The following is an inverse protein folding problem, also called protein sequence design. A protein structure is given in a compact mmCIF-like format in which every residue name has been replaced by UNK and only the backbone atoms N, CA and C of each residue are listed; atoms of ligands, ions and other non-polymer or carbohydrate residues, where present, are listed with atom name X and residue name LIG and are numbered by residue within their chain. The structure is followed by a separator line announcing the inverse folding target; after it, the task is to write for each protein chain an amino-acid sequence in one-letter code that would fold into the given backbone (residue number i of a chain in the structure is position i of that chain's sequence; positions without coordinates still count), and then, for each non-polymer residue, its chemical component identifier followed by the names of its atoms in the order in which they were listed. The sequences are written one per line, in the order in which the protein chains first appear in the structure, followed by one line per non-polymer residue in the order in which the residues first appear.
data_IF_651158059995
#
_entry.id   IF_651158059995
#
_cell.length_a   1.000
_cell.length_b   1.000
_cell.length_c   1.000
_cell.angle_alpha   90.00
_cell.angle_beta   90.00
_cell.angle_gamma   90.00
#
_symmetry.space_group_name_H-M   'P 1'
#
loop_
_entity.id
_entity.type
_entity.pdbx_description
1 polymer ?
#
# COMPACT_ATOMS: atom_id res chain seq x y z
N UNK A 1 36.46 12.37 4.78
CA UNK A 1 35.49 11.62 5.35
C UNK A 1 34.98 11.11 4.37
N UNK A 2 35.09 11.21 4.84
CA UNK A 2 34.77 10.99 3.55
C UNK A 2 34.14 9.90 3.04
N UNK A 3 35.27 9.17 2.45
CA UNK A 3 34.40 8.03 1.65
C UNK A 3 33.24 7.25 2.60
N UNK A 4 34.04 6.74 4.12
CA UNK A 4 33.08 6.23 5.02
C UNK A 4 32.22 6.72 5.43
N UNK A 5 31.81 7.92 5.41
CA UNK A 5 30.71 8.74 5.76
C UNK A 5 29.80 8.71 4.80
N UNK A 6 30.28 8.40 3.60
CA UNK A 6 29.48 8.59 2.24
C UNK A 6 29.10 6.74 2.34
N UNK A 7 29.57 5.82 2.74
CA UNK A 7 29.48 4.83 2.28
C UNK A 7 28.68 4.25 3.28
N UNK A 8 28.67 4.66 4.90
CA UNK A 8 27.24 4.74 5.51
C UNK A 8 26.04 5.13 5.36
N UNK A 9 26.39 6.34 4.97
CA UNK A 9 25.01 7.42 4.39
C UNK A 9 24.58 6.46 3.24
N UNK A 10 24.92 5.98 2.74
CA UNK A 10 24.13 5.22 1.57
C UNK A 10 23.37 3.95 1.94
N UNK A 11 24.24 3.55 3.03
CA UNK A 11 23.80 1.87 3.28
C UNK A 11 22.36 2.52 4.30
N UNK A 12 22.61 3.27 5.20
CA UNK A 12 21.28 3.83 5.72
C UNK A 12 20.31 4.21 5.04
N UNK A 13 20.59 4.65 3.81
CA UNK A 13 19.60 5.50 3.01
C UNK A 13 19.15 4.15 2.19
N UNK A 14 19.65 2.86 2.25
CA UNK A 14 19.46 1.98 1.31
C UNK A 14 18.22 1.34 2.11
N UNK A 15 19.27 1.06 3.62
CA UNK A 15 17.76 1.07 4.51
C UNK A 15 16.53 1.39 4.71
N UNK A 16 16.72 2.45 4.48
CA UNK A 16 15.23 3.53 5.15
C UNK A 16 14.55 3.84 3.52
N UNK A 17 15.38 3.31 2.53
CA UNK A 17 14.88 3.31 1.35
C UNK A 17 13.80 1.76 0.95
N UNK A 18 14.33 1.02 1.46
CA UNK A 18 14.05 -0.61 1.23
C UNK A 18 12.55 -0.60 2.58
N UNK A 19 12.89 0.59 3.74
CA UNK A 19 11.31 0.38 4.07
C UNK A 19 10.45 1.28 3.39
N UNK A 20 10.62 1.88 2.53
CA UNK A 20 9.31 2.85 2.13
C UNK A 20 9.83 2.21 0.38
N UNK A 21 10.77 1.53 -0.23
CA UNK A 21 10.89 1.21 -1.65
C UNK A 21 10.21 -0.07 -1.97
N UNK A 22 9.45 -0.94 -0.76
CA UNK A 22 8.50 -2.01 -0.68
C UNK A 22 7.12 -1.13 -1.41
N UNK A 23 6.98 0.53 -1.21
CA UNK A 23 5.58 0.95 -1.85
C UNK A 23 6.17 0.99 -3.06
N UNK A 24 5.12 0.56 -4.14
CA UNK A 24 4.85 0.86 -5.52
C UNK A 24 4.20 1.94 -6.11
N UNK A 25 4.86 3.40 -6.80
CA UNK A 25 3.91 4.41 -6.67
C UNK A 25 3.17 4.31 -8.00
N UNK A 26 2.93 3.01 -8.72
CA UNK A 26 2.73 2.93 -10.62
C UNK A 26 1.38 1.82 -10.01
N UNK A 27 -0.25 1.91 -10.34
CA UNK A 27 -0.44 0.64 -10.49
C UNK A 27 -0.24 -0.26 -11.14
N UNK A 28 -0.10 0.06 -12.97
CA UNK A 28 0.53 -1.60 -13.75
C UNK A 28 1.47 -1.90 -13.38
N UNK A 29 2.65 -1.36 -12.80
CA UNK A 29 4.20 -2.20 -11.98
C UNK A 29 3.32 -2.89 -10.99
N UNK A 30 2.62 -2.40 -10.04
CA UNK A 30 1.76 -3.22 -9.13
C UNK A 30 1.31 -4.34 -9.01
N UNK A 31 0.42 -4.52 -10.17
CA UNK A 31 -0.58 -5.55 -10.79
C UNK A 31 0.51 -6.13 -11.41
N UNK A 32 1.11 -5.76 -12.30
CA UNK A 32 2.47 -6.39 -12.93
C UNK A 32 2.98 -7.60 -12.10
N UNK A 33 4.03 -7.34 -11.07
CA UNK A 33 4.36 -7.90 -9.94
C UNK A 33 3.70 -8.59 -8.49
N UNK A 34 2.35 -8.46 -8.71
CA UNK A 34 1.51 -8.90 -8.47
C UNK A 34 1.08 -10.48 -8.62
N UNK A 35 1.04 -10.31 -10.27
CA UNK A 35 1.15 -11.30 -11.15
C UNK A 35 2.34 -12.21 -11.38
N UNK A 36 3.48 -11.90 -11.02
CA UNK A 36 4.55 -12.47 -11.47
C UNK A 36 4.97 -13.36 -9.69
N UNK A 37 4.85 -12.42 -9.10
CA UNK A 37 4.87 -12.88 -7.60
C UNK A 37 3.33 -13.94 -6.98
N UNK A 38 2.75 -14.03 -7.82
CA UNK A 38 1.21 -14.40 -7.21
C UNK A 38 0.55 -13.90 -5.55
N UNK A 39 0.83 -12.58 -5.28
CA UNK A 39 0.42 -12.04 -4.41
C UNK A 39 -0.55 -11.24 -4.54
N UNK A 40 -1.24 -10.90 -3.89
CA UNK A 40 -2.66 -10.16 -3.63
C UNK A 40 -2.09 -8.35 -3.54
N UNK A 41 -2.40 -7.56 -4.44
CA UNK A 41 -2.30 -6.17 -4.47
C UNK A 41 -2.90 -5.13 -3.15
N UNK A 42 -2.19 -4.87 -2.53
CA UNK A 42 -2.60 -3.95 -1.19
C UNK A 42 -2.74 -2.41 -1.82
N UNK A 43 -3.17 -1.51 -2.02
CA UNK A 43 -3.70 -0.08 -3.00
C UNK A 43 -3.72 0.34 -1.90
N UNK A 44 -3.08 1.80 -1.44
CA UNK A 44 -3.23 2.70 -0.84
C UNK A 44 -4.00 4.06 -1.50
N UNK A 45 -4.92 4.68 -1.76
CA UNK A 45 -5.25 5.56 -2.02
C UNK A 45 -4.35 7.02 -0.79
N UNK A 46 -3.95 7.55 -1.23
CA UNK A 46 -3.24 8.60 -0.41
C UNK A 46 -3.58 9.85 -1.19
N UNK A 47 -2.91 11.11 -0.53
CA UNK A 47 -2.69 12.16 -0.40
C UNK A 47 -1.45 13.04 0.13
N UNK A 48 -0.75 13.67 -0.81
CA UNK A 48 0.48 14.16 -0.06
C UNK A 48 0.13 15.03 1.02
N UNK A 49 -1.05 15.84 1.10
CA UNK A 49 -1.16 16.83 2.13
C UNK A 49 -2.49 15.99 3.00
N UNK A 50 -2.81 14.71 3.04
CA UNK A 50 -3.80 14.37 3.98
C UNK A 50 -3.31 13.56 4.92
N UNK A 51 -3.88 14.20 6.06
CA UNK A 51 -3.56 14.45 6.97
C UNK A 51 -3.82 12.49 7.96
N UNK A 52 -4.67 12.60 7.96
CA UNK A 52 -5.08 10.96 8.33
C UNK A 52 -4.30 10.12 7.61
N UNK A 53 -3.92 10.59 5.89
CA UNK A 53 -3.13 8.94 5.61
C UNK A 53 -1.82 9.16 6.21
N UNK A 54 -0.85 10.53 6.77
CA UNK A 54 0.23 10.25 7.93
C UNK A 54 0.03 9.61 8.74
N UNK A 55 -1.35 9.77 9.60
CA UNK A 55 -1.80 9.36 10.65
C UNK A 55 -1.75 7.62 11.27
N UNK A 56 -2.19 7.20 9.62
CA UNK A 56 -2.13 5.60 9.57
C UNK A 56 -0.69 5.16 9.51
N UNK A 57 -0.50 5.76 8.63
CA UNK A 57 1.15 5.49 8.49
C UNK A 57 2.31 5.80 9.76
N UNK A 58 2.15 6.39 10.62
CA UNK A 58 2.84 6.69 11.65
C UNK A 58 2.33 5.62 12.74
N UNK A 59 0.76 4.77 12.93
CA UNK A 59 0.16 4.66 14.36
C UNK A 59 0.07 3.48 13.70
N UNK A 60 -0.59 2.88 12.85
CA UNK A 60 -1.23 1.75 12.49
C UNK A 60 -0.12 0.74 11.30
N UNK A 61 0.36 1.54 10.10
CA UNK A 61 1.81 0.79 9.59
C UNK A 61 2.87 -0.07 10.46
N UNK A 62 3.06 0.80 11.01
CA UNK A 62 4.29 0.40 11.74
C UNK A 62 4.35 -0.45 12.86
N UNK A 63 2.49 -1.16 13.14
CA UNK A 63 2.72 -2.04 13.90
C UNK A 63 3.25 -3.05 14.28
N UNK A 64 3.55 -4.27 14.54
CA UNK A 64 4.62 -5.34 14.06
C UNK A 64 3.72 -6.58 13.28
N UNK A 65 2.57 -6.51 13.55
CA UNK A 65 1.35 -7.48 12.72
C UNK A 65 1.53 -6.72 11.56
N UNK A 66 0.88 -5.33 11.61
CA UNK A 66 0.42 -5.15 10.28
C UNK A 66 1.92 -5.30 9.41
N UNK A 67 2.89 -5.16 9.75
CA UNK A 67 4.34 -4.88 8.88
C UNK A 67 4.27 -6.54 8.51
N UNK A 68 3.93 -7.58 9.13
CA UNK A 68 4.19 -8.92 8.81
C UNK A 68 3.48 -9.50 8.05
N UNK A 69 2.02 -8.97 7.98
CA UNK A 69 0.89 -9.17 6.99
C UNK A 69 1.15 -8.69 5.65
N UNK A 70 2.06 -7.12 5.80
CA UNK A 70 2.48 -6.46 4.18
C UNK A 70 3.09 -7.40 3.65
N UNK A 71 3.99 -8.36 4.18
CA UNK A 71 4.93 -9.08 2.97
C UNK A 71 4.18 -10.00 2.25
N UNK A 72 2.90 -9.91 2.53
CA UNK A 72 2.04 -11.63 1.54
C UNK A 72 1.36 -10.61 0.73
N UNK A 73 1.61 -8.94 0.43
CA UNK A 73 0.88 -8.32 -0.44
C UNK A 73 2.05 -7.42 -0.92
N UNK A 74 2.05 -7.24 -2.54
CA UNK A 74 2.87 -6.36 -3.39
C UNK A 74 2.07 -5.12 -3.05
N UNK A 75 2.69 -4.24 -2.32
CA UNK A 75 2.59 -2.77 -1.52
C UNK A 75 2.39 -2.06 -2.86
N UNK A 76 0.97 -1.15 -3.21
CA UNK A 76 1.01 0.47 -3.89
C UNK A 76 0.71 1.11 -2.96
N UNK A 77 1.09 2.40 -3.43
CA UNK A 77 0.64 3.75 -2.96
C UNK A 77 0.43 4.72 -4.05
N UNK A 78 -1.01 5.23 -4.28
CA UNK A 78 -1.22 6.01 -4.90
C UNK A 78 -1.51 7.41 -4.89
N UNK A 79 -0.98 8.63 -5.02
CA UNK A 79 -1.60 9.54 -4.46
C UNK A 79 -2.39 10.23 -5.56
N UNK A 80 -3.34 11.44 -4.92
CA UNK A 80 -4.27 11.47 -6.31
C UNK A 80 -4.44 13.50 -6.23
N UNK A 81 -3.48 13.68 -5.31
CA UNK A 81 -3.67 15.21 -5.29
C UNK A 81 -2.23 15.94 -5.49
N UNK A 82 -1.38 15.27 -6.35
CA UNK A 82 -0.01 15.39 -7.05
C UNK A 82 0.95 14.55 -7.64
N UNK A 83 1.91 15.07 -8.22
CA UNK A 83 2.60 13.98 -8.62
C UNK A 83 2.30 13.47 -10.09
N UNK A 84 3.58 12.31 -10.27
CA UNK A 84 2.89 11.79 -12.08
C UNK A 84 1.75 10.62 -11.62
N UNK A 85 0.79 10.79 -12.42
CA UNK A 85 -0.12 10.29 -13.04
C UNK A 85 -1.37 10.10 -11.76
N UNK A 86 -1.54 11.73 -10.67
CA UNK A 86 -2.44 11.61 -9.93
C UNK A 86 -3.58 11.81 -10.35
N UNK A 87 -3.90 12.31 -11.78
CA UNK A 87 -5.19 12.25 -12.09
C UNK A 87 -5.90 11.00 -12.76
N UNK A 88 -4.83 10.26 -13.21
CA UNK A 88 -5.48 8.69 -13.39
C UNK A 88 -5.75 8.02 -12.25
N UNK A 89 -4.72 8.33 -10.91
CA UNK A 89 -5.35 7.58 -9.51
C UNK A 89 -5.96 7.83 -9.24
N UNK A 90 -6.56 9.45 -9.39
CA UNK A 90 -8.05 9.87 -8.57
C UNK A 90 -9.41 8.96 -9.68
N UNK A 91 -9.17 9.31 -10.64
CA UNK A 91 -10.30 8.82 -11.71
C UNK A 91 -10.41 6.92 -11.53
N UNK A 92 -9.18 6.64 -11.23
CA UNK A 92 -9.51 4.82 -10.78
C UNK A 92 -10.73 4.98 -9.63
N UNK A 93 -10.27 5.91 -8.20
CA UNK A 93 -10.81 5.55 -7.41
C UNK A 93 -11.72 5.99 -7.29
N UNK A 94 -12.39 7.15 -7.98
CA UNK A 94 -14.06 7.63 -7.97
C UNK A 94 -14.74 6.74 -8.97
N UNK A 95 -14.14 6.47 -10.16
CA UNK A 95 -15.09 5.78 -11.37
C UNK A 95 -15.10 3.71 -10.80
N UNK A 96 -13.93 3.54 -10.80
CA UNK A 96 -13.89 2.44 -9.97
C UNK A 96 -14.42 1.58 -8.62
N UNK A 97 -14.11 2.08 -7.91
CA UNK A 97 -14.49 2.80 -6.64
C UNK A 97 -15.13 3.24 -5.86
N UNK A 98 -15.65 4.26 -6.37
CA UNK A 98 -16.91 4.97 -5.99
C UNK A 98 -16.73 5.96 -4.80
N UNK A 99 -15.40 6.44 -4.43
CA UNK A 99 -14.91 7.41 -3.63
C UNK A 99 -13.95 7.80 -4.26
N UNK A 100 -14.08 9.32 -3.17
CA UNK A 100 -12.68 10.52 -3.20
C UNK A 100 -12.08 10.49 -1.73
N UNK A 101 -12.87 9.57 -0.85
CA UNK A 101 -12.29 9.78 0.29
C UNK A 101 -10.59 9.14 0.64
N UNK A 102 -10.30 10.04 1.53
CA UNK A 102 -8.68 9.81 1.82
C UNK A 102 -8.39 9.27 3.32
N UNK A 103 -7.69 8.40 3.86
CA UNK A 103 -6.90 7.26 2.83
C UNK A 103 -7.66 6.44 2.55
N UNK A 104 -7.92 5.71 1.37
CA UNK A 104 -8.85 4.64 0.90
C UNK A 104 -7.83 3.23 0.59
N UNK A 105 -8.43 2.58 1.48
CA UNK A 105 -7.38 0.77 1.13
C UNK A 105 -8.28 0.10 0.17
N UNK A 106 -7.82 -0.58 -0.44
CA UNK A 106 -8.67 -1.72 -1.52
C UNK A 106 -7.53 -2.97 -1.80
N UNK A 107 -7.72 -3.94 -1.50
CA UNK A 107 -6.63 -5.33 -1.78
C UNK A 107 -7.81 -5.61 -3.27
N UNK A 108 -6.48 -6.52 -4.12
CA UNK A 108 -6.89 -6.47 -5.66
C UNK A 108 -6.12 -7.76 -5.74
N UNK A 109 -6.81 -9.17 -6.10
CA UNK A 109 -5.84 -9.99 -6.77
C UNK A 109 -5.73 -9.90 -8.22
N UNK A 110 -4.26 -11.02 -8.04
CA UNK A 110 -3.34 -10.76 -9.31
C UNK A 110 -4.29 -10.13 -10.73
N UNK A 111 -5.01 -10.70 -11.11
CA UNK A 111 -6.52 -10.69 -12.08
C UNK A 111 -6.91 -9.56 -11.85
N UNK A 112 -6.76 -8.76 -10.94
CA UNK A 112 -7.57 -7.44 -10.70
C UNK A 112 -8.86 -7.57 -10.42
N UNK A 113 -9.23 -8.83 -9.51
CA UNK A 113 -10.41 -8.73 -9.30
C UNK A 113 -10.87 -7.84 -7.27
N UNK A 114 -11.50 -7.63 -7.17
CA UNK A 114 -11.51 -6.74 -5.65
C UNK A 114 -11.96 -7.78 -5.14
N UNK A 115 -10.61 -7.84 -3.67
CA UNK A 115 -11.19 -9.07 -2.72
C UNK A 115 -11.51 -8.54 -1.99
N UNK A 116 -11.22 -7.07 -0.98
CA UNK A 116 -11.46 -6.47 0.28
C UNK A 116 -11.37 -4.91 0.56
N UNK A 117 -12.23 -3.88 0.50
CA UNK A 117 -12.10 -2.53 1.22
C UNK A 117 -11.90 -1.83 2.30
N UNK A 118 -11.28 -1.32 2.57
CA UNK A 118 -11.37 -0.40 4.25
C UNK A 118 -11.32 1.03 3.71
N UNK A 119 -12.38 1.42 4.45
CA UNK A 119 -12.66 3.17 4.35
C UNK A 119 -12.13 3.47 5.63
N UNK A 120 -11.22 4.98 4.90
CA UNK A 120 -10.89 5.91 5.84
C UNK A 120 -10.11 5.64 6.88
N UNK A 121 -9.70 6.76 7.99
CA UNK A 121 -8.86 6.29 8.87
C UNK A 121 -9.58 6.22 10.30
N UNK A 122 -9.45 4.80 10.48
CA UNK A 122 -9.44 4.23 11.92
C UNK A 122 -8.36 3.80 13.08
N UNK A 123 -8.48 4.22 13.90
CA UNK A 123 -7.16 3.96 15.11
C UNK A 123 -7.38 2.49 15.35
N UNK A 124 -8.28 1.43 15.27
CA UNK A 124 -8.06 0.58 15.76
C UNK A 124 -7.59 -0.31 14.64
N UNK A 125 -6.35 -0.65 15.42
CA UNK A 125 -5.06 -1.46 14.74
C UNK A 125 -5.71 -2.94 14.39
N UNK A 126 -6.53 -3.75 15.33
CA UNK A 126 -7.47 -5.05 15.33
C UNK A 126 -8.40 -4.84 14.36
N UNK A 127 -8.97 -3.63 13.82
CA UNK A 127 -9.83 -3.95 12.45
C UNK A 127 -8.95 -3.66 11.20
N UNK A 128 -8.17 -3.32 11.32
CA UNK A 128 -7.01 -3.09 10.01
C UNK A 128 -6.54 -4.68 9.79
N UNK A 129 -5.97 -5.21 10.88
CA UNK A 129 -5.39 -6.72 10.84
C UNK A 129 -6.48 -7.68 10.63
N UNK A 130 -7.65 -7.43 11.09
CA UNK A 130 -8.83 -8.33 10.55
C UNK A 130 -8.90 -8.02 9.03
N UNK A 131 -8.87 -6.65 8.51
CA UNK A 131 -9.01 -6.64 6.79
C UNK A 131 -8.28 -7.28 5.73
N UNK A 132 -6.78 -7.26 6.21
CA UNK A 132 -5.51 -7.46 5.58
C UNK A 132 -5.63 -8.97 5.97
N UNK A 133 -6.46 -9.93 6.84
CA UNK A 133 -6.18 -11.32 7.12
C UNK A 133 -7.35 -11.88 6.27
N UNK A 134 -8.20 -10.98 6.29
CA UNK A 134 -9.89 -11.62 5.18
C UNK A 134 -9.49 -11.15 3.73
N UNK A 135 -8.61 -10.48 3.51
CA UNK A 135 -8.15 -10.21 2.39
C UNK A 135 -7.58 -11.49 1.49
N UNK A 136 -6.69 -11.84 2.35
CA UNK A 136 -5.39 -13.08 2.66
C UNK A 136 -6.30 -14.28 1.83
N UNK A 137 -7.60 -14.36 3.41
CA UNK A 137 -8.28 -15.54 2.98
C UNK A 137 -9.09 -15.71 1.89
N UNK A 138 -9.69 -14.90 1.27
CA UNK A 138 -10.46 -14.75 -0.26
C UNK A 138 -9.45 -14.77 -1.12
N UNK A 139 -8.64 -14.16 -0.47
CA UNK A 139 -7.50 -14.47 -2.05
C UNK A 139 -6.83 -15.59 -2.29
N UNK A 140 -6.40 -16.57 -1.08
CA UNK A 140 -6.35 -18.17 -0.93
C UNK A 140 -7.45 -18.85 -1.07
N UNK A 141 -8.95 -18.71 -0.94
CA UNK A 141 -9.80 -19.36 -1.02
C UNK A 141 -10.08 -19.64 -2.72
N UNK A 142 -9.81 -18.03 -3.50
CA UNK A 142 -10.00 -18.18 -5.09
C UNK A 142 -8.71 -18.86 -5.32
N UNK A 143 -7.81 -19.01 -5.06
CA UNK A 143 -6.61 -19.90 -5.70
C UNK A 143 -7.33 -21.63 -5.72
N UNK A 144 -7.87 -21.63 -5.15
CA UNK A 144 -9.02 -23.24 -4.98
C UNK A 144 -9.83 -23.59 -6.11
#
# INVERSE_FOLDING_TARGET
LPPEINTIDSNNKKSVNMIHSNWINDFEEGLSLAKNRNKPLFIDFTGYTCTNCRWMETNVFVDPNVKELFDQFVLVKLFTDGGPKYRENQKMEVERFGTSALPFYVVLSPENEELDRFHGMDPDVGKFIAFLENALDVFKNKGT
#
